data_IF_066648365536
#
_entry.id   IF_066648365536
#
_cell.length_a   1.000
_cell.length_b   1.000
_cell.length_c   1.000
_cell.angle_alpha   90.00
_cell.angle_beta   90.00
_cell.angle_gamma   90.00
#
_symmetry.space_group_name_H-M   'P 1'
#
loop_
_entity.id
_entity.type
_entity.pdbx_description
1 polymer ?
2 polymer ?
3 non-polymer ?
4 water ?
#
# COMPACT_ATOMS: atom_id res chain seq x y z
N UNK A 15 -14.66 30.97 14.44
CA UNK A 15 -15.40 29.75 14.00
C UNK A 15 -15.76 29.91 12.53
N UNK A 16 -16.43 31.01 12.15
CA UNK A 16 -16.81 31.23 10.75
C UNK A 16 -15.62 31.50 9.83
N UNK A 17 -14.49 31.90 10.41
CA UNK A 17 -13.29 32.17 9.65
C UNK A 17 -12.26 31.06 9.90
N UNK A 18 -12.63 30.11 10.78
CA UNK A 18 -11.78 28.97 11.12
C UNK A 18 -12.45 27.60 10.90
N UNK A 19 -12.97 27.36 9.69
CA UNK A 19 -13.62 26.10 9.36
C UNK A 19 -12.65 24.91 9.41
N UNK A 20 -11.43 25.13 8.95
CA UNK A 20 -10.42 24.08 8.94
C UNK A 20 -10.06 23.59 10.33
N UNK A 21 -10.45 24.31 11.37
CA UNK A 21 -10.13 23.90 12.74
C UNK A 21 -11.07 22.78 13.18
N UNK A 22 -12.19 22.63 12.49
CA UNK A 22 -13.15 21.62 12.91
C UNK A 22 -13.19 20.42 11.97
N UNK A 23 -12.92 19.22 12.52
CA UNK A 23 -12.93 18.02 11.69
C UNK A 23 -14.31 17.38 11.68
N UNK A 24 -14.65 16.68 10.60
CA UNK A 24 -15.93 16.02 10.53
C UNK A 24 -15.90 14.88 11.54
N UNK A 25 -17.01 14.66 12.24
CA UNK A 25 -17.17 13.60 13.24
C UNK A 25 -17.11 12.22 12.60
N UNK A 26 -16.64 11.23 13.36
CA UNK A 26 -16.51 9.85 12.88
C UNK A 26 -17.84 9.29 12.36
N UNK A 27 -18.94 9.78 12.91
CA UNK A 27 -20.28 9.35 12.50
C UNK A 27 -20.58 9.77 11.07
N UNK A 28 -20.04 10.91 10.68
CA UNK A 28 -20.22 11.43 9.32
C UNK A 28 -19.73 10.41 8.31
N UNK A 29 -18.52 9.90 8.51
CA UNK A 29 -17.95 8.92 7.58
C UNK A 29 -18.77 7.65 7.53
N UNK A 30 -19.26 7.20 8.68
CA UNK A 30 -20.08 6.00 8.75
C UNK A 30 -21.38 6.23 7.98
N UNK A 31 -21.99 7.38 8.21
CA UNK A 31 -23.22 7.73 7.54
C UNK A 31 -23.00 7.84 6.04
N UNK A 32 -21.81 8.31 5.65
CA UNK A 32 -21.49 8.48 4.26
C UNK A 32 -21.35 7.14 3.53
N UNK A 33 -20.74 6.17 4.20
CA UNK A 33 -20.57 4.85 3.61
C UNK A 33 -21.94 4.21 3.33
N UNK A 34 -22.87 4.36 4.29
CA UNK A 34 -24.22 3.81 4.14
C UNK A 34 -24.96 4.54 3.02
N UNK A 35 -24.80 5.86 3.01
CA UNK A 35 -25.43 6.68 1.99
C UNK A 35 -24.93 6.20 0.62
N UNK A 36 -23.64 5.89 0.54
CA UNK A 36 -23.06 5.40 -0.72
C UNK A 36 -23.62 4.03 -1.10
N UNK A 37 -23.69 3.13 -0.12
CA UNK A 37 -24.20 1.78 -0.36
C UNK A 37 -25.63 1.79 -0.91
N UNK A 38 -26.52 2.52 -0.24
CA UNK A 38 -27.90 2.58 -0.69
C UNK A 38 -27.97 3.18 -2.10
N UNK A 39 -27.33 4.33 -2.30
CA UNK A 39 -27.35 4.98 -3.60
C UNK A 39 -26.90 4.07 -4.74
N UNK A 40 -25.77 3.39 -4.56
CA UNK A 40 -25.26 2.51 -5.60
C UNK A 40 -26.18 1.32 -5.84
N UNK A 41 -26.78 0.81 -4.77
CA UNK A 41 -27.70 -0.31 -4.90
C UNK A 41 -29.01 0.13 -5.55
N UNK A 42 -29.57 1.19 -5.00
CA UNK A 42 -30.82 1.77 -5.50
C UNK A 42 -30.75 2.03 -6.99
N UNK A 43 -29.58 2.46 -7.46
CA UNK A 43 -29.40 2.75 -8.87
C UNK A 43 -28.99 1.52 -9.66
N UNK A 44 -28.98 0.36 -8.99
CA UNK A 44 -28.60 -0.90 -9.62
C UNK A 44 -27.18 -0.88 -10.19
N UNK A 45 -26.28 -0.19 -9.51
CA UNK A 45 -24.89 -0.10 -9.95
C UNK A 45 -23.99 -1.09 -9.22
N UNK A 46 -24.40 -1.49 -8.02
CA UNK A 46 -23.62 -2.43 -7.23
C UNK A 46 -24.55 -3.33 -6.40
N UNK A 47 -24.34 -4.63 -6.50
CA UNK A 47 -25.17 -5.60 -5.77
C UNK A 47 -24.66 -5.88 -4.35
N UNK A 48 -25.53 -6.40 -3.50
CA UNK A 48 -25.16 -6.72 -2.12
C UNK A 48 -24.34 -7.98 -2.02
N UNK A 49 -24.56 -8.91 -2.93
CA UNK A 49 -23.80 -10.14 -2.90
C UNK A 49 -22.38 -9.92 -3.42
N UNK A 50 -22.16 -8.80 -4.09
CA UNK A 50 -20.84 -8.48 -4.60
C UNK A 50 -20.03 -7.82 -3.48
N UNK A 51 -20.70 -7.02 -2.66
CA UNK A 51 -20.06 -6.33 -1.55
C UNK A 51 -19.62 -7.34 -0.49
N UNK A 52 -20.32 -8.46 -0.43
CA UNK A 52 -20.02 -9.51 0.55
C UNK A 52 -18.89 -10.40 0.05
N UNK A 53 -18.87 -10.65 -1.26
CA UNK A 53 -17.82 -11.46 -1.85
C UNK A 53 -16.45 -10.88 -1.48
N UNK A 54 -16.34 -9.56 -1.55
CA UNK A 54 -15.10 -8.85 -1.22
C UNK A 54 -14.72 -8.97 0.26
N UNK A 55 -15.68 -8.71 1.14
CA UNK A 55 -15.39 -8.78 2.57
C UNK A 55 -14.92 -10.18 2.92
N UNK A 56 -15.59 -11.18 2.35
CA UNK A 56 -15.25 -12.57 2.60
C UNK A 56 -13.85 -12.88 2.11
N UNK A 57 -13.50 -12.32 0.96
CA UNK A 57 -12.19 -12.54 0.36
C UNK A 57 -11.01 -11.89 1.06
N UNK A 58 -11.21 -10.71 1.64
CA UNK A 58 -10.12 -10.04 2.33
C UNK A 58 -10.09 -10.25 3.83
N UNK A 59 -11.18 -10.79 4.38
CA UNK A 59 -11.25 -11.00 5.82
C UNK A 59 -11.16 -12.48 6.23
N UNK A 60 -11.45 -13.38 5.29
CA UNK A 60 -11.43 -14.80 5.58
C UNK A 60 -10.65 -15.64 4.55
N UNK A 61 -10.35 -15.07 3.39
CA UNK A 61 -9.63 -15.84 2.37
C UNK A 61 -8.13 -15.54 2.27
N UNK A 62 -7.75 -14.27 2.40
CA UNK A 62 -6.36 -13.90 2.33
C UNK A 62 -5.78 -13.66 3.72
N UNK A 63 -4.49 -13.95 3.87
CA UNK A 63 -3.84 -13.76 5.16
C UNK A 63 -2.35 -14.01 5.07
N UNK A 64 -1.58 -13.66 6.10
CA UNK A 64 -0.13 -13.85 6.12
C UNK A 64 0.31 -15.30 5.94
N UNK A 65 -0.64 -16.21 6.06
CA UNK A 65 -0.38 -17.63 5.90
C UNK A 65 0.23 -17.93 4.54
N UNK A 66 -0.18 -17.21 3.50
CA UNK A 66 0.36 -17.43 2.16
C UNK A 66 1.86 -17.17 2.07
N UNK A 67 2.29 -16.00 2.52
CA UNK A 67 3.70 -15.67 2.48
C UNK A 67 4.51 -16.62 3.33
N UNK A 68 3.91 -17.06 4.44
CA UNK A 68 4.58 -17.98 5.33
C UNK A 68 4.99 -19.27 4.63
N UNK A 69 4.13 -19.77 3.74
CA UNK A 69 4.44 -20.99 3.01
C UNK A 69 5.59 -20.77 2.04
N UNK A 70 5.64 -19.59 1.42
CA UNK A 70 6.70 -19.25 0.48
C UNK A 70 8.03 -19.24 1.23
N UNK A 71 8.05 -18.63 2.41
CA UNK A 71 9.26 -18.57 3.21
C UNK A 71 9.71 -19.96 3.64
N UNK A 72 8.77 -20.80 4.02
CA UNK A 72 9.06 -22.15 4.46
C UNK A 72 9.62 -23.01 3.35
N UNK A 73 9.09 -22.85 2.15
CA UNK A 73 9.55 -23.62 1.01
C UNK A 73 10.96 -23.19 0.60
N UNK A 74 11.23 -21.88 0.66
CA UNK A 74 12.54 -21.36 0.33
C UNK A 74 13.53 -21.73 1.42
N UNK A 75 13.03 -21.87 2.64
CA UNK A 75 13.87 -22.23 3.77
C UNK A 75 14.30 -23.68 3.69
N UNK A 76 13.65 -24.44 2.82
CA UNK A 76 13.96 -25.86 2.68
C UNK A 76 14.32 -26.33 1.27
N UNK A 77 14.28 -25.41 0.30
CA UNK A 77 14.59 -25.76 -1.07
C UNK A 77 15.45 -24.69 -1.73
N UNK A 78 16.79 -24.86 -1.70
CA UNK A 78 17.73 -23.90 -2.29
C UNK A 78 17.39 -23.54 -3.73
N UNK A 79 16.90 -24.49 -4.51
CA UNK A 79 16.55 -24.19 -5.88
C UNK A 79 15.36 -23.25 -5.92
N UNK A 80 14.34 -23.54 -5.14
CA UNK A 80 13.16 -22.67 -5.11
C UNK A 80 13.56 -21.27 -4.70
N UNK A 81 14.34 -21.16 -3.62
CA UNK A 81 14.79 -19.88 -3.12
C UNK A 81 15.45 -19.04 -4.23
N UNK A 82 16.37 -19.65 -4.98
CA UNK A 82 17.06 -18.97 -6.07
C UNK A 82 16.03 -18.50 -7.10
N UNK A 83 15.19 -19.42 -7.56
CA UNK A 83 14.16 -19.08 -8.53
C UNK A 83 13.32 -17.91 -8.03
N UNK A 84 13.02 -17.94 -6.73
CA UNK A 84 12.21 -16.93 -6.08
C UNK A 84 12.87 -15.56 -6.06
N UNK A 85 14.15 -15.50 -5.75
CA UNK A 85 14.87 -14.24 -5.68
C UNK A 85 15.19 -13.64 -7.04
N UNK A 86 15.35 -14.47 -8.04
CA UNK A 86 15.69 -14.00 -9.38
C UNK A 86 14.46 -13.58 -10.15
N UNK A 87 13.49 -14.46 -10.27
CA UNK A 87 12.28 -14.13 -10.99
C UNK A 87 11.09 -14.46 -10.12
N UNK A 88 10.86 -13.62 -9.09
CA UNK A 88 9.76 -13.74 -8.13
C UNK A 88 8.37 -13.70 -8.73
N UNK A 89 8.16 -12.81 -9.71
CA UNK A 89 6.86 -12.70 -10.33
C UNK A 89 6.38 -14.00 -10.95
N UNK A 90 7.28 -14.70 -11.63
CA UNK A 90 6.91 -15.97 -12.25
C UNK A 90 6.66 -17.04 -11.20
N UNK A 91 7.60 -17.18 -10.27
CA UNK A 91 7.47 -18.18 -9.22
C UNK A 91 6.15 -18.03 -8.46
N UNK A 92 5.83 -16.81 -8.03
CA UNK A 92 4.60 -16.56 -7.30
C UNK A 92 3.36 -16.89 -8.13
N UNK A 93 3.40 -16.58 -9.42
CA UNK A 93 2.27 -16.87 -10.29
C UNK A 93 1.98 -18.37 -10.34
N UNK A 94 3.03 -19.18 -10.36
CA UNK A 94 2.88 -20.62 -10.39
C UNK A 94 2.25 -21.12 -9.09
N UNK A 95 2.61 -20.49 -7.98
CA UNK A 95 2.06 -20.90 -6.70
C UNK A 95 0.62 -20.45 -6.56
N UNK A 96 0.22 -19.47 -7.37
CA UNK A 96 -1.14 -18.98 -7.30
C UNK A 96 -1.34 -17.78 -6.39
N UNK A 97 -0.25 -17.28 -5.80
CA UNK A 97 -0.31 -16.12 -4.91
C UNK A 97 -0.22 -14.86 -5.76
N UNK A 98 -1.25 -14.63 -6.56
CA UNK A 98 -1.33 -13.49 -7.46
C UNK A 98 -2.70 -12.84 -7.29
N UNK A 99 -2.80 -11.56 -7.63
CA UNK A 99 -4.07 -10.88 -7.51
C UNK A 99 -3.98 -9.38 -7.36
N UNK A 100 -5.14 -8.75 -7.16
CA UNK A 100 -5.22 -7.30 -6.99
C UNK A 100 -4.20 -6.86 -5.96
N UNK A 101 -3.48 -5.79 -6.26
CA UNK A 101 -2.43 -5.25 -5.38
C UNK A 101 -1.37 -6.29 -5.01
N UNK A 102 -1.16 -7.23 -5.92
CA UNK A 102 -0.15 -8.25 -5.72
C UNK A 102 0.32 -8.70 -7.09
N UNK A 103 0.13 -7.85 -8.10
CA UNK A 103 0.52 -8.19 -9.46
C UNK A 103 2.03 -8.24 -9.65
N UNK A 104 2.76 -7.31 -9.03
CA UNK A 104 4.23 -7.26 -9.16
C UNK A 104 4.86 -7.25 -7.77
N UNK A 105 5.54 -8.34 -7.44
CA UNK A 105 6.16 -8.44 -6.13
C UNK A 105 7.64 -8.80 -6.19
N UNK A 106 8.41 -8.21 -5.29
CA UNK A 106 9.84 -8.46 -5.21
C UNK A 106 10.11 -8.97 -3.81
N UNK A 107 10.97 -9.97 -3.70
CA UNK A 107 11.31 -10.54 -2.41
C UNK A 107 12.75 -10.15 -2.02
N UNK A 108 12.89 -9.42 -0.92
CA UNK A 108 14.22 -9.01 -0.45
C UNK A 108 14.64 -9.93 0.69
N UNK A 109 15.87 -10.44 0.62
CA UNK A 109 16.38 -11.36 1.63
C UNK A 109 17.24 -10.74 2.73
N UNK A 110 16.98 -11.13 3.97
CA UNK A 110 17.77 -10.63 5.09
C UNK A 110 18.99 -11.53 5.24
N UNK A 111 20.12 -10.95 5.63
CA UNK A 111 21.36 -11.72 5.82
C UNK A 111 21.96 -11.27 7.13
N UNK A 112 23.07 -11.89 7.52
CA UNK A 112 23.71 -11.50 8.78
C UNK A 112 24.19 -10.06 8.77
N UNK A 113 24.40 -9.51 7.58
CA UNK A 113 24.89 -8.14 7.47
C UNK A 113 23.88 -7.18 6.85
N UNK A 114 22.78 -7.72 6.36
CA UNK A 114 21.75 -6.89 5.76
C UNK A 114 20.36 -7.17 6.31
N UNK A 115 19.64 -6.10 6.64
CA UNK A 115 18.28 -6.23 7.14
C UNK A 115 17.33 -5.39 6.28
N UNK A 116 16.18 -5.96 5.95
CA UNK A 116 15.21 -5.28 5.11
C UNK A 116 13.91 -4.94 5.84
N UNK A 117 13.35 -3.77 5.52
CA UNK A 117 12.09 -3.34 6.11
C UNK A 117 11.34 -2.53 5.05
N UNK A 118 10.09 -2.93 4.81
CA UNK A 118 9.23 -2.29 3.81
C UNK A 118 8.24 -1.31 4.44
N UNK A 119 7.75 -0.38 3.63
CA UNK A 119 6.80 0.64 4.08
C UNK A 119 6.18 1.31 2.86
N UNK A 120 5.18 2.15 3.13
CA UNK A 120 4.49 2.93 2.11
C UNK A 120 4.26 4.29 2.75
N UNK A 121 5.27 5.15 2.68
CA UNK A 121 5.19 6.48 3.30
C UNK A 121 4.02 7.33 2.82
N UNK A 122 3.69 7.22 1.53
CA UNK A 122 2.60 8.01 0.96
C UNK A 122 1.19 7.53 1.32
N UNK A 123 0.98 6.22 1.40
CA UNK A 123 -0.33 5.69 1.78
C UNK A 123 -0.26 4.45 2.68
N UNK A 124 -0.27 3.25 2.10
CA UNK A 124 -0.22 2.02 2.91
C UNK A 124 -0.14 0.78 2.03
N UNK A 125 0.36 0.95 0.80
CA UNK A 125 0.49 -0.15 -0.14
C UNK A 125 1.12 -1.37 0.54
N UNK A 126 0.49 -2.52 0.33
CA UNK A 126 0.85 -3.80 0.95
C UNK A 126 0.40 -4.88 -0.02
N UNK A 127 1.14 -5.99 -0.13
CA UNK A 127 0.83 -7.11 -1.02
C UNK A 127 -0.29 -8.02 -0.46
N UNK A 128 -1.52 -7.57 -0.61
CA UNK A 128 -2.70 -8.29 -0.10
C UNK A 128 -2.72 -9.77 -0.43
N UNK A 129 -2.56 -10.12 -1.71
CA UNK A 129 -2.57 -11.54 -2.09
C UNK A 129 -1.56 -12.42 -1.34
N UNK A 130 -0.53 -11.81 -0.77
CA UNK A 130 0.51 -12.56 -0.04
C UNK A 130 0.46 -12.54 1.48
N UNK A 131 0.25 -11.37 2.06
CA UNK A 131 0.21 -11.22 3.51
C UNK A 131 -1.14 -10.78 4.07
N UNK A 132 -2.12 -10.60 3.19
CA UNK A 132 -3.44 -10.17 3.63
C UNK A 132 -3.44 -8.68 3.92
N UNK A 133 -4.38 -8.21 4.74
CA UNK A 133 -4.42 -6.78 5.04
C UNK A 133 -3.27 -6.37 5.95
N UNK A 134 -2.82 -5.12 5.83
CA UNK A 134 -1.72 -4.58 6.64
C UNK A 134 -2.09 -4.33 8.10
N UNK A 135 -1.08 -4.25 8.97
CA UNK A 135 -1.24 -4.00 10.41
C UNK A 135 -1.80 -2.60 10.61
N UNK A 136 -2.39 -2.34 11.77
CA UNK A 136 -2.94 -1.03 12.03
C UNK A 136 -1.86 0.06 12.08
N UNK A 137 -0.73 -0.25 12.72
CA UNK A 137 0.37 0.72 12.84
C UNK A 137 1.08 0.99 11.53
N UNK A 138 0.95 0.07 10.58
CA UNK A 138 1.60 0.18 9.29
C UNK A 138 1.03 1.31 8.43
N UNK A 139 -0.24 1.65 8.63
CA UNK A 139 -0.86 2.69 7.84
C UNK A 139 -0.87 4.03 8.57
N UNK A 140 -0.40 4.06 9.81
CA UNK A 140 -0.42 5.32 10.54
C UNK A 140 0.85 6.16 10.30
N UNK A 141 0.73 7.48 10.47
CA UNK A 141 1.82 8.45 10.30
C UNK A 141 3.10 8.18 11.07
N UNK A 142 2.98 7.73 12.31
CA UNK A 142 4.16 7.48 13.15
C UNK A 142 5.19 6.60 12.46
N UNK A 143 4.77 5.41 12.03
CA UNK A 143 5.67 4.48 11.38
C UNK A 143 6.12 4.99 10.01
N UNK A 144 5.18 5.41 9.18
CA UNK A 144 5.46 5.90 7.85
C UNK A 144 6.40 7.09 7.80
N UNK A 145 6.32 7.97 8.79
CA UNK A 145 7.17 9.14 8.76
C UNK A 145 8.59 8.88 9.23
N UNK A 146 8.74 8.06 10.26
CA UNK A 146 10.05 7.79 10.84
C UNK A 146 10.89 6.65 10.27
N UNK A 147 10.25 5.59 9.81
CA UNK A 147 11.01 4.46 9.29
C UNK A 147 12.05 4.77 8.20
N UNK A 148 11.83 5.80 7.39
CA UNK A 148 12.80 6.13 6.34
C UNK A 148 13.96 7.02 6.78
N UNK A 149 13.80 7.75 7.88
CA UNK A 149 14.85 8.65 8.34
C UNK A 149 15.70 8.08 9.47
N UNK A 150 15.09 7.30 10.34
CA UNK A 150 15.77 6.69 11.48
C UNK A 150 15.23 5.29 11.74
N UNK A 151 15.40 4.37 10.79
CA UNK A 151 14.92 2.99 10.90
C UNK A 151 15.39 2.24 12.15
N UNK A 152 16.59 2.56 12.62
CA UNK A 152 17.13 1.90 13.81
C UNK A 152 16.32 2.17 15.06
N UNK A 153 15.88 3.41 15.26
CA UNK A 153 15.10 3.74 16.44
C UNK A 153 13.77 3.05 16.33
N UNK A 154 13.14 3.19 15.18
CA UNK A 154 11.85 2.55 14.97
C UNK A 154 11.95 1.06 15.26
N UNK A 155 13.01 0.41 14.78
CA UNK A 155 13.12 -1.01 15.03
C UNK A 155 13.25 -1.35 16.52
N UNK A 156 13.92 -0.49 17.29
CA UNK A 156 14.06 -0.75 18.72
C UNK A 156 12.68 -0.78 19.37
N UNK A 157 11.81 0.13 18.96
CA UNK A 157 10.47 0.17 19.51
C UNK A 157 9.75 -1.15 19.30
N UNK A 158 10.14 -1.91 18.28
CA UNK A 158 9.53 -3.21 18.01
C UNK A 158 10.33 -4.28 18.74
N UNK A 159 11.35 -3.86 19.48
CA UNK A 159 12.18 -4.80 20.22
C UNK A 159 13.32 -5.39 19.43
N UNK A 160 13.64 -4.78 18.28
CA UNK A 160 14.72 -5.27 17.44
C UNK A 160 15.90 -4.33 17.49
N UNK A 161 16.96 -4.75 18.15
CA UNK A 161 18.15 -3.92 18.29
C UNK A 161 19.23 -4.42 17.34
N UNK A 162 19.48 -3.69 16.27
CA UNK A 162 20.49 -4.11 15.31
C UNK A 162 21.80 -3.37 15.49
N UNK A 163 22.92 -4.08 15.33
CA UNK A 163 24.25 -3.50 15.45
C UNK A 163 24.46 -2.46 14.35
N UNK A 164 25.48 -1.63 14.49
CA UNK A 164 25.75 -0.62 13.48
C UNK A 164 26.45 -1.23 12.29
N UNK A 165 26.91 -2.46 12.43
CA UNK A 165 27.62 -3.13 11.35
C UNK A 165 26.63 -3.76 10.38
N UNK A 166 25.36 -3.75 10.75
CA UNK A 166 24.30 -4.31 9.93
C UNK A 166 23.60 -3.22 9.13
N UNK A 167 23.68 -3.31 7.81
CA UNK A 167 23.06 -2.32 6.94
C UNK A 167 21.55 -2.51 6.94
N UNK A 168 20.81 -1.41 7.11
CA UNK A 168 19.35 -1.48 7.09
C UNK A 168 18.83 -0.89 5.79
N UNK A 169 18.06 -1.67 5.05
CA UNK A 169 17.51 -1.19 3.80
C UNK A 169 16.01 -0.98 3.92
N UNK A 170 15.59 0.27 3.78
CA UNK A 170 14.18 0.59 3.84
C UNK A 170 13.65 0.60 2.42
N UNK A 171 12.53 -0.08 2.19
CA UNK A 171 11.92 -0.13 0.86
C UNK A 171 10.58 0.58 0.89
N UNK A 172 10.50 1.72 0.21
CA UNK A 172 9.25 2.50 0.18
C UNK A 172 8.44 2.17 -1.08
N UNK A 173 7.22 1.65 -0.92
CA UNK A 173 6.40 1.29 -2.08
C UNK A 173 5.76 2.47 -2.80
N UNK A 174 6.55 3.17 -3.60
CA UNK A 174 6.05 4.33 -4.33
C UNK A 174 5.31 3.98 -5.62
N UNK A 175 5.57 2.82 -6.19
CA UNK A 175 4.87 2.43 -7.43
C UNK A 175 3.93 1.26 -7.09
N UNK A 176 3.38 0.62 -8.12
CA UNK A 176 2.48 -0.50 -7.90
C UNK A 176 3.27 -1.72 -7.49
N UNK A 177 4.60 -1.62 -7.55
CA UNK A 177 5.46 -2.71 -7.18
C UNK A 177 5.45 -2.89 -5.66
N UNK A 178 5.27 -4.12 -5.19
CA UNK A 178 5.24 -4.40 -3.75
C UNK A 178 6.45 -5.23 -3.34
N UNK A 179 6.85 -5.13 -2.07
CA UNK A 179 7.99 -5.88 -1.59
C UNK A 179 7.67 -6.74 -0.36
N UNK A 180 8.32 -7.90 -0.28
CA UNK A 180 8.15 -8.80 0.86
C UNK A 180 9.53 -9.17 1.39
N UNK A 181 9.65 -9.26 2.70
CA UNK A 181 10.92 -9.60 3.33
C UNK A 181 11.04 -11.10 3.62
N UNK A 182 12.14 -11.70 3.18
CA UNK A 182 12.42 -13.11 3.42
C UNK A 182 13.40 -13.19 4.59
N UNK A 183 12.90 -13.49 5.81
CA UNK A 183 13.74 -13.59 7.01
C UNK A 183 14.68 -14.80 7.04
N UNK A 184 15.68 -14.77 7.90
CA UNK A 184 16.60 -15.90 8.01
C UNK A 184 15.99 -17.03 8.86
N UNK A 185 16.35 -18.26 8.54
CA UNK A 185 15.86 -19.42 9.26
C UNK A 185 16.53 -19.46 10.63
N UNK A 186 15.75 -19.39 11.71
CA UNK A 186 16.23 -19.41 13.09
C UNK A 186 17.16 -20.58 13.36
N UNK A 187 18.08 -20.37 14.29
CA UNK A 187 19.04 -21.40 14.65
C UNK A 187 18.49 -22.29 15.74
N UNK A 188 17.38 -22.96 15.45
CA UNK A 188 16.79 -23.84 16.44
C UNK A 188 15.93 -24.85 15.72
N UNK A 189 15.70 -24.58 14.45
CA UNK A 189 14.90 -25.46 13.63
C UNK A 189 15.60 -26.78 13.33
N UNK A 190 16.02 -26.97 12.08
CA UNK A 190 16.68 -28.19 11.63
C UNK A 190 15.93 -29.46 12.06
N UNK A 191 15.44 -30.20 11.08
CA UNK A 191 14.70 -31.41 11.40
C UNK A 191 13.22 -31.18 11.19
N UNK A 192 12.80 -29.92 11.33
CA UNK A 192 11.41 -29.56 11.15
C UNK A 192 11.08 -29.66 9.68
N UNK A 193 9.80 -29.86 9.38
CA UNK A 193 9.35 -29.98 8.00
C UNK A 193 8.87 -28.63 7.47
N UNK A 194 8.51 -28.61 6.19
CA UNK A 194 8.05 -27.39 5.56
C UNK A 194 6.80 -26.88 6.25
N UNK A 195 5.81 -27.75 6.42
CA UNK A 195 4.55 -27.37 7.04
C UNK A 195 4.78 -26.93 8.49
N UNK A 196 5.78 -27.50 9.14
CA UNK A 196 6.07 -27.14 10.52
C UNK A 196 6.80 -25.81 10.62
N UNK A 197 7.54 -25.46 9.57
CA UNK A 197 8.26 -24.20 9.56
C UNK A 197 7.32 -23.05 9.25
N UNK A 198 6.36 -23.29 8.36
CA UNK A 198 5.39 -22.25 7.99
C UNK A 198 4.67 -21.74 9.22
N UNK A 199 4.57 -22.56 10.27
CA UNK A 199 3.89 -22.15 11.49
C UNK A 199 4.66 -21.16 12.34
N UNK A 200 5.98 -21.09 12.19
CA UNK A 200 6.77 -20.16 13.01
C UNK A 200 7.06 -18.82 12.36
N UNK A 201 6.85 -18.71 11.06
CA UNK A 201 7.08 -17.46 10.33
C UNK A 201 5.96 -16.47 10.66
N UNK A 202 6.31 -15.34 11.29
CA UNK A 202 5.30 -14.35 11.64
C UNK A 202 5.11 -13.29 10.58
N UNK A 203 3.95 -12.66 10.61
CA UNK A 203 3.61 -11.61 9.66
C UNK A 203 4.63 -10.47 9.78
N UNK A 204 4.95 -10.08 11.00
CA UNK A 204 5.89 -9.00 11.19
C UNK A 204 7.29 -9.34 10.65
N UNK A 205 7.66 -10.61 10.67
CA UNK A 205 8.98 -10.97 10.16
C UNK A 205 9.08 -10.79 8.64
N UNK A 206 7.94 -10.85 7.95
CA UNK A 206 7.92 -10.68 6.51
C UNK A 206 7.77 -9.21 6.12
N UNK A 207 7.71 -8.33 7.11
CA UNK A 207 7.62 -6.90 6.84
C UNK A 207 8.99 -6.29 7.21
N UNK A 208 9.73 -7.01 8.04
CA UNK A 208 11.04 -6.55 8.46
C UNK A 208 11.11 -5.89 9.82
N UNK A 209 10.01 -5.92 10.57
CA UNK A 209 10.02 -5.29 11.89
C UNK A 209 10.33 -6.29 13.01
N UNK A 210 10.60 -7.54 12.63
CA UNK A 210 10.90 -8.57 13.60
C UNK A 210 11.60 -9.75 12.95
N UNK A 211 12.25 -10.56 13.76
CA UNK A 211 12.92 -11.74 13.26
C UNK A 211 12.25 -12.98 13.82
N UNK A 212 12.20 -14.04 13.03
CA UNK A 212 11.58 -15.27 13.49
C UNK A 212 12.38 -15.80 14.68
N UNK A 213 11.72 -16.00 15.81
CA UNK A 213 12.38 -16.51 17.01
C UNK A 213 12.52 -18.02 16.93
N UNK A 214 13.63 -18.55 17.46
CA UNK A 214 13.91 -19.99 17.46
C UNK A 214 12.92 -20.79 18.29
N UNK A 215 12.34 -21.84 17.69
CA UNK A 215 11.35 -22.75 18.30
C UNK A 215 11.94 -23.57 19.45
N UNK A 216 13.23 -23.37 19.70
CA UNK A 216 13.94 -24.08 20.77
C UNK A 216 13.17 -24.00 22.10
N UNK A 217 13.05 -22.78 22.63
CA UNK A 217 12.33 -22.55 23.88
C UNK A 217 10.86 -22.98 23.74
N UNK B 1 1.16 16.39 -5.13
CA UNK B 1 1.07 17.60 -4.29
C UNK B 1 1.84 17.39 -2.98
N UNK B 2 2.28 18.49 -2.38
CA UNK B 2 3.03 18.46 -1.12
C UNK B 2 2.04 18.45 0.04
N UNK B 3 1.18 17.42 0.06
CA UNK B 3 0.17 17.31 1.09
C UNK B 3 0.56 16.60 2.37
N UNK B 4 -0.39 16.58 3.29
CA UNK B 4 -0.20 15.96 4.58
C UNK B 4 0.05 14.45 4.48
N UNK B 5 -0.30 13.83 3.36
CA UNK B 5 -0.09 12.39 3.21
C UNK B 5 1.40 12.04 3.04
N UNK B 6 2.17 12.97 2.49
CA UNK B 6 3.61 12.78 2.26
C UNK B 6 4.36 13.03 3.56
N UNK B 7 4.17 12.14 4.53
CA UNK B 7 4.79 12.28 5.85
C UNK B 7 6.23 11.81 5.99
N UNK B 8 6.79 11.25 4.93
CA UNK B 8 8.16 10.77 5.00
C UNK B 8 9.11 11.82 5.56
N UNK B 9 9.82 11.48 6.62
CA UNK B 9 10.77 12.41 7.20
C UNK B 9 10.25 13.39 8.25
N UNK B 10 8.94 13.42 8.48
CA UNK B 10 8.39 14.35 9.46
C UNK B 10 8.60 13.86 10.90
N UNK B 11 8.53 14.80 11.84
CA UNK B 11 8.67 14.50 13.26
C UNK B 11 7.39 14.90 13.95
N UNK B 12 7.22 14.43 15.18
CA UNK B 12 6.05 14.81 15.94
C UNK B 12 4.88 13.84 15.94
N UNK B 13 4.97 12.77 15.17
CA UNK B 13 3.86 11.85 15.16
C UNK B 13 3.91 10.82 16.29
N UNK B 14 4.89 10.98 17.17
CA UNK B 14 5.00 10.09 18.31
C UNK B 14 5.42 8.66 18.08
N UNK B 15 5.26 7.84 19.12
CA UNK B 15 5.62 6.43 19.11
C UNK B 15 4.65 5.58 18.33
N UNK B 16 5.14 4.41 17.91
CA UNK B 16 4.33 3.47 17.15
C UNK B 16 3.47 2.64 18.11
N UNK B 17 2.16 2.56 17.83
CA UNK B 17 1.26 1.77 18.65
C UNK B 17 1.37 0.30 18.25
N UNK B 18 2.49 -0.32 18.59
CA UNK B 18 2.70 -1.73 18.24
C UNK B 18 1.70 -2.63 18.92
N UNK B 19 1.20 -3.61 18.19
CA UNK B 19 0.24 -4.57 18.73
C UNK B 19 0.55 -5.93 18.12
N UNK B 20 0.39 -6.99 18.90
CA UNK B 20 0.66 -8.35 18.40
C UNK B 20 -0.28 -8.66 17.24
N UNK B 21 0.23 -9.33 16.21
CA UNK B 21 -0.58 -9.65 15.04
C UNK B 21 -1.79 -10.51 15.34
N UNK B 22 -1.71 -11.33 16.38
CA UNK B 22 -2.83 -12.20 16.75
C UNK B 22 -3.90 -11.41 17.50
N UNK B 23 -3.64 -10.14 17.76
CA UNK B 23 -4.58 -9.29 18.47
C UNK B 23 -4.98 -8.04 17.69
N UNK B 24 -4.30 -7.81 16.57
CA UNK B 24 -4.59 -6.65 15.71
C UNK B 24 -5.76 -6.96 14.79
N UNK B 25 -6.96 -6.53 15.18
CA UNK B 25 -8.18 -6.77 14.40
C UNK B 25 -8.29 -5.92 13.14
N UNK B 26 -8.74 -6.55 12.05
CA UNK B 26 -8.90 -5.88 10.76
C UNK B 26 -9.98 -4.80 10.81
N UNK B 27 -11.23 -5.23 10.93
CA UNK B 27 -12.34 -4.30 10.99
C UNK B 27 -13.00 -4.30 12.35
N UNK B 28 -13.17 -3.12 12.93
CA UNK B 28 -13.82 -3.00 14.23
C UNK B 28 -15.30 -2.67 14.04
N UNK B 29 -15.62 -2.04 12.93
CA UNK B 29 -16.99 -1.66 12.67
C UNK B 29 -17.48 -2.22 11.35
N UNK B 30 -18.79 -2.34 11.22
CA UNK B 30 -19.37 -2.87 10.01
C UNK B 30 -19.21 -1.95 8.81
N UNK B 31 -19.25 -0.64 9.03
CA UNK B 31 -19.11 0.28 7.91
C UNK B 31 -17.73 0.21 7.31
N UNK B 32 -16.77 -0.24 8.10
CA UNK B 32 -15.41 -0.36 7.57
C UNK B 32 -15.40 -1.53 6.58
N UNK B 33 -16.01 -2.64 6.96
CA UNK B 33 -16.06 -3.80 6.06
C UNK B 33 -16.81 -3.39 4.79
N UNK B 34 -17.85 -2.59 4.98
CA UNK B 34 -18.67 -2.10 3.87
C UNK B 34 -17.84 -1.30 2.87
N UNK B 35 -17.01 -0.41 3.41
CA UNK B 35 -16.13 0.46 2.61
C UNK B 35 -15.23 -0.36 1.69
N UNK B 36 -14.62 -1.39 2.24
CA UNK B 36 -13.76 -2.22 1.43
C UNK B 36 -14.54 -2.72 0.22
N UNK B 37 -15.75 -3.20 0.45
CA UNK B 37 -16.59 -3.69 -0.63
C UNK B 37 -16.89 -2.58 -1.62
N UNK B 38 -17.32 -1.44 -1.09
CA UNK B 38 -17.63 -0.27 -1.90
C UNK B 38 -16.48 0.10 -2.82
N UNK B 39 -15.26 0.06 -2.30
CA UNK B 39 -14.07 0.40 -3.09
C UNK B 39 -13.80 -0.64 -4.17
N UNK B 40 -13.64 -1.89 -3.75
CA UNK B 40 -13.37 -2.99 -4.67
C UNK B 40 -14.50 -3.16 -5.69
N UNK B 41 -15.73 -2.88 -5.26
CA UNK B 41 -16.87 -3.02 -6.16
C UNK B 41 -16.90 -2.04 -7.33
N UNK B 42 -16.61 -0.77 -7.05
CA UNK B 42 -16.61 0.24 -8.10
C UNK B 42 -15.44 0.11 -9.06
N UNK B 43 -14.24 -0.07 -8.50
CA UNK B 43 -13.04 -0.18 -9.31
C UNK B 43 -13.10 -1.38 -10.25
N UNK B 44 -13.74 -2.46 -9.81
CA UNK B 44 -13.84 -3.65 -10.65
C UNK B 44 -14.65 -3.36 -11.91
N UNK B 45 -15.62 -2.47 -11.78
CA UNK B 45 -16.49 -2.10 -12.90
C UNK B 45 -16.02 -0.84 -13.56
N UNK B 46 -15.02 -0.19 -13.00
CA UNK B 46 -14.53 1.04 -13.59
C UNK B 46 -15.43 2.22 -13.30
N UNK B 47 -16.18 2.14 -12.20
CA UNK B 47 -17.09 3.20 -11.77
C UNK B 47 -16.33 4.26 -11.00
N UNK B 48 -16.07 5.40 -11.63
CA UNK B 48 -15.35 6.46 -10.95
C UNK B 48 -13.86 6.20 -10.79
N UNK B 49 -13.43 4.94 -10.92
CA UNK B 49 -12.03 4.58 -10.76
C UNK B 49 -11.59 3.42 -11.65
N UNK B 50 -10.63 3.66 -12.55
CA UNK B 50 -10.12 2.60 -13.44
C UNK B 50 -9.09 1.75 -12.71
N UNK B 51 -8.24 2.42 -11.93
CA UNK B 51 -7.19 1.76 -11.18
C UNK B 51 -7.00 2.52 -9.87
N UNK B 52 -5.85 2.36 -9.22
CA UNK B 52 -5.61 3.03 -7.95
C UNK B 52 -5.10 4.46 -8.02
N UNK B 53 -4.73 4.93 -9.22
CA UNK B 53 -4.25 6.30 -9.34
C UNK B 53 -5.33 7.30 -8.98
N UNK B 54 -6.51 7.13 -9.58
CA UNK B 54 -7.63 8.03 -9.31
C UNK B 54 -8.08 7.88 -7.86
N UNK B 55 -7.79 6.72 -7.28
CA UNK B 55 -8.15 6.42 -5.90
C UNK B 55 -7.27 7.15 -4.90
N UNK B 56 -5.96 7.18 -5.13
CA UNK B 56 -5.07 7.85 -4.18
C UNK B 56 -5.24 9.38 -4.18
N UNK B 57 -5.49 9.97 -5.34
CA UNK B 57 -5.64 11.42 -5.42
C UNK B 57 -6.84 11.85 -4.58
N UNK B 58 -7.90 11.06 -4.62
CA UNK B 58 -9.10 11.38 -3.87
C UNK B 58 -8.79 11.55 -2.40
N UNK B 59 -7.92 10.70 -1.87
CA UNK B 59 -7.54 10.78 -0.47
C UNK B 59 -6.67 12.02 -0.23
N UNK B 60 -5.67 12.22 -1.09
CA UNK B 60 -4.75 13.35 -1.00
C UNK B 60 -5.45 14.71 -1.00
N UNK B 61 -6.61 14.78 -1.63
CA UNK B 61 -7.38 16.01 -1.70
C UNK B 61 -8.17 16.31 -0.43
N UNK B 62 -8.18 15.38 0.54
CA UNK B 62 -8.93 15.61 1.77
C UNK B 62 -8.39 16.81 2.53
N UNK B 63 -9.18 17.33 3.45
CA UNK B 63 -8.70 18.45 4.25
C UNK B 63 -7.76 17.83 5.26
N UNK B 64 -6.64 18.52 5.54
CA UNK B 64 -5.66 18.00 6.50
C UNK B 64 -6.31 17.54 7.82
N UNK B 65 -7.20 18.33 8.41
CA UNK B 65 -7.83 17.89 9.66
C UNK B 65 -8.65 16.61 9.51
N UNK B 66 -9.27 16.42 8.35
CA UNK B 66 -10.08 15.22 8.13
C UNK B 66 -9.17 14.00 7.92
N UNK B 67 -8.05 14.22 7.24
CA UNK B 67 -7.13 13.14 6.97
C UNK B 67 -6.51 12.58 8.26
N UNK B 68 -6.22 13.46 9.22
CA UNK B 68 -5.63 13.02 10.47
C UNK B 68 -6.64 12.51 11.48
N UNK B 69 -7.88 13.01 11.39
CA UNK B 69 -8.92 12.60 12.32
C UNK B 69 -9.74 11.39 11.88
N UNK B 70 -10.25 11.39 10.66
CA UNK B 70 -11.04 10.25 10.20
C UNK B 70 -10.17 9.01 10.31
N UNK B 71 -10.80 7.85 10.41
CA UNK B 71 -9.99 6.63 10.52
C UNK B 71 -9.38 6.28 9.15
N UNK B 72 -8.64 5.19 9.12
CA UNK B 72 -8.02 4.76 7.87
C UNK B 72 -9.09 4.56 6.80
N UNK B 73 -10.15 3.81 7.11
CA UNK B 73 -11.20 3.57 6.12
C UNK B 73 -12.04 4.82 5.87
N UNK B 74 -11.73 5.90 6.59
CA UNK B 74 -12.44 7.14 6.37
C UNK B 74 -11.89 7.74 5.08
N UNK B 75 -10.60 7.49 4.84
CA UNK B 75 -9.90 7.98 3.65
C UNK B 75 -10.52 7.33 2.40
N UNK B 76 -10.76 6.03 2.50
CA UNK B 76 -11.34 5.28 1.39
C UNK B 76 -12.72 5.80 1.03
N UNK B 77 -13.51 6.13 2.04
CA UNK B 77 -14.84 6.65 1.82
C UNK B 77 -14.77 8.01 1.10
N UNK B 78 -13.86 8.87 1.56
CA UNK B 78 -13.73 10.19 0.96
C UNK B 78 -13.38 10.13 -0.54
N UNK B 79 -12.47 9.24 -0.91
CA UNK B 79 -12.08 9.15 -2.30
C UNK B 79 -13.17 8.55 -3.18
N UNK B 80 -13.87 7.54 -2.68
CA UNK B 80 -14.94 6.92 -3.44
C UNK B 80 -16.02 7.95 -3.75
N UNK B 81 -16.34 8.78 -2.75
CA UNK B 81 -17.35 9.80 -2.95
C UNK B 81 -16.83 10.86 -3.91
N UNK B 82 -15.57 11.24 -3.75
CA UNK B 82 -14.93 12.24 -4.59
C UNK B 82 -15.01 11.86 -6.07
N UNK B 83 -14.54 10.65 -6.37
CA UNK B 83 -14.52 10.13 -7.72
C UNK B 83 -15.89 9.93 -8.34
N UNK B 84 -16.86 9.47 -7.54
CA UNK B 84 -18.20 9.24 -8.08
C UNK B 84 -18.88 10.57 -8.43
N UNK B 85 -18.58 11.61 -7.66
CA UNK B 85 -19.15 12.92 -7.92
C UNK B 85 -18.49 13.50 -9.16
N UNK B 86 -17.17 13.51 -9.17
CA UNK B 86 -16.39 14.02 -10.30
C UNK B 86 -16.83 13.44 -11.62
N UNK B 87 -16.88 12.11 -11.71
CA UNK B 87 -17.30 11.46 -12.94
C UNK B 87 -18.80 11.55 -13.15
N UNK B 88 -19.48 12.36 -12.33
CA UNK B 88 -20.92 12.50 -12.47
C UNK B 88 -21.78 11.27 -12.23
N UNK B 89 -21.21 10.21 -11.68
CA UNK B 89 -21.97 9.00 -11.41
C UNK B 89 -23.08 9.30 -10.39
N UNK B 90 -22.80 10.20 -9.46
CA UNK B 90 -23.77 10.57 -8.45
C UNK B 90 -23.81 12.09 -8.34
N UNK B 91 -24.97 12.62 -8.00
CA UNK B 91 -25.13 14.05 -7.87
C UNK B 91 -24.79 14.55 -6.46
N UNK B 92 -24.20 15.74 -6.39
CA UNK B 92 -23.82 16.34 -5.11
C UNK B 92 -24.94 16.39 -4.08
N UNK B 93 -26.04 17.06 -4.42
CA UNK B 93 -27.20 17.19 -3.53
C UNK B 93 -27.77 15.80 -3.19
N UNK B 94 -27.72 14.92 -4.18
CA UNK B 94 -28.21 13.56 -4.02
C UNK B 94 -27.53 12.80 -2.89
N UNK B 95 -26.20 12.94 -2.81
CA UNK B 95 -25.41 12.27 -1.78
C UNK B 95 -25.55 12.95 -0.41
N UNK B 96 -25.60 14.27 -0.40
CA UNK B 96 -25.73 15.01 0.85
C UNK B 96 -26.98 14.64 1.63
N UNK B 97 -28.11 14.53 0.93
CA UNK B 97 -29.36 14.19 1.60
C UNK B 97 -29.30 12.80 2.24
N UNK B 98 -28.72 11.83 1.54
CA UNK B 98 -28.62 10.48 2.09
C UNK B 98 -27.73 10.45 3.32
N UNK B 99 -26.58 11.12 3.22
CA UNK B 99 -25.66 11.17 4.34
C UNK B 99 -26.37 11.68 5.58
N UNK B 100 -27.04 12.81 5.44
CA UNK B 100 -27.78 13.42 6.55
C UNK B 100 -28.83 12.47 7.08
N UNK B 101 -29.53 11.80 6.16
CA UNK B 101 -30.58 10.86 6.54
C UNK B 101 -30.02 9.77 7.45
N UNK B 102 -28.87 9.19 7.07
CA UNK B 102 -28.27 8.15 7.87
C UNK B 102 -27.64 8.63 9.15
N UNK B 103 -27.43 9.93 9.26
CA UNK B 103 -26.88 10.47 10.49
C UNK B 103 -28.03 10.65 11.46
N UNK B 104 -29.22 10.85 10.90
CA UNK B 104 -30.43 11.04 11.71
C UNK B 104 -30.87 9.71 12.32
N UNK B 105 -31.01 8.69 11.48
CA UNK B 105 -31.42 7.37 11.93
C UNK B 105 -30.52 6.30 11.31
N UNK B 106 -29.35 6.08 11.94
CA UNK B 106 -28.33 5.11 11.54
C UNK B 106 -28.80 3.67 11.44
N UNK B 107 -29.92 3.37 12.10
CA UNK B 107 -30.47 2.01 12.09
C UNK B 107 -31.25 1.69 10.83
N UNK B 108 -31.50 2.71 10.00
CA UNK B 108 -32.26 2.52 8.77
C UNK B 108 -31.70 1.37 7.95
N UNK B 109 -32.55 0.39 7.63
CA UNK B 109 -32.12 -0.74 6.83
C UNK B 109 -32.13 -0.40 5.35
N UNK B 110 -31.32 -1.12 4.58
CA UNK B 110 -31.24 -0.89 3.15
C UNK B 110 -31.81 -2.06 2.38
N UNK B 111 -32.51 -1.75 1.29
CA UNK B 111 -33.10 -2.77 0.44
C UNK B 111 -32.00 -3.65 -0.14
N UNK B 112 -32.05 -4.95 0.17
CA UNK B 112 -31.03 -5.85 -0.36
C UNK B 112 -31.37 -6.22 -1.80
N UNK B 113 -30.35 -6.29 -2.65
CA UNK B 113 -30.51 -6.64 -4.06
C UNK B 113 -29.28 -7.42 -4.47
N UNK B 114 -29.46 -8.43 -5.31
CA UNK B 114 -28.32 -9.23 -5.74
C UNK B 114 -28.38 -9.71 -7.17
N UNK B 115 -27.22 -10.13 -7.68
CA UNK B 115 -27.07 -10.67 -9.02
C UNK B 115 -25.65 -11.18 -9.16
N UNK B 116 -25.51 -12.50 -9.39
CA UNK B 116 -24.20 -13.15 -9.54
C UNK B 116 -23.38 -12.59 -10.69
N UNK B 117 -24.01 -11.82 -11.57
CA UNK B 117 -23.31 -11.25 -12.71
C UNK B 117 -22.20 -10.31 -12.26
N UNK B 118 -22.54 -9.35 -11.40
CA UNK B 118 -21.54 -8.41 -10.91
C UNK B 118 -20.53 -9.14 -10.03
N UNK B 119 -21.00 -10.08 -9.24
CA UNK B 119 -20.13 -10.84 -8.36
C UNK B 119 -19.01 -11.49 -9.15
N UNK B 120 -19.35 -11.94 -10.35
CA UNK B 120 -18.37 -12.60 -11.19
C UNK B 120 -17.35 -11.57 -11.68
N UNK B 121 -17.81 -10.33 -11.89
CA UNK B 121 -16.92 -9.26 -12.35
C UNK B 121 -15.90 -8.91 -11.26
N UNK B 122 -16.40 -8.74 -10.04
CA UNK B 122 -15.56 -8.41 -8.90
C UNK B 122 -14.50 -9.48 -8.68
N UNK B 123 -14.88 -10.75 -8.84
CA UNK B 123 -13.91 -11.82 -8.65
C UNK B 123 -12.80 -11.76 -9.69
N UNK B 124 -13.18 -11.39 -10.91
CA UNK B 124 -12.23 -11.26 -12.01
C UNK B 124 -11.13 -10.28 -11.63
N UNK B 125 -11.52 -9.13 -11.10
CA UNK B 125 -10.58 -8.10 -10.69
C UNK B 125 -9.68 -8.53 -9.53
N UNK B 126 -10.27 -9.17 -8.53
CA UNK B 126 -9.54 -9.63 -7.36
C UNK B 126 -8.48 -10.69 -7.68
N UNK B 127 -8.75 -11.52 -8.69
CA UNK B 127 -7.83 -12.59 -9.04
C UNK B 127 -6.90 -12.28 -10.21
N UNK B 128 -7.33 -11.42 -11.13
CA UNK B 128 -6.50 -11.07 -12.27
C UNK B 128 -5.66 -9.81 -12.03
N UNK B 129 -6.13 -8.94 -11.14
CA UNK B 129 -5.41 -7.72 -10.81
C UNK B 129 -5.46 -6.65 -11.89
N UNK B 130 -4.70 -5.57 -11.71
CA UNK B 130 -4.67 -4.49 -12.70
C UNK B 130 -3.22 -4.05 -12.94
N UNK B 131 -2.42 -4.92 -13.56
CA UNK B 131 -1.03 -4.62 -13.85
C UNK B 131 -0.91 -3.32 -14.65
N UNK B 132 -0.09 -2.37 -14.17
CA UNK B 132 0.10 -1.09 -14.85
C UNK B 132 1.16 -1.13 -15.94
N UNK B 133 1.67 -2.33 -16.22
CA UNK B 133 2.71 -2.52 -17.23
C UNK B 133 2.17 -2.29 -18.64
N UNK B 134 2.92 -1.52 -19.43
CA UNK B 134 2.53 -1.22 -20.79
C UNK B 134 3.72 -1.31 -21.71
N UNK B 135 3.47 -1.20 -23.02
CA UNK B 135 4.52 -1.27 -24.02
C UNK B 135 4.68 0.06 -24.71
N UNK B 136 5.91 0.53 -24.82
CA UNK B 136 6.17 1.81 -25.48
C UNK B 136 7.32 1.70 -26.47
N UNK B 137 7.49 2.73 -27.30
CA UNK B 137 8.54 2.72 -28.30
C UNK B 137 9.76 3.53 -27.89
N UNK B 138 9.63 4.30 -26.81
CA UNK B 138 10.71 5.15 -26.31
C UNK B 138 11.88 4.35 -25.79
N UNK B 139 13.06 4.94 -25.86
CA UNK B 139 14.28 4.31 -25.36
C UNK B 139 14.54 4.87 -23.96
N UNK B 140 14.65 3.98 -22.96
CA UNK B 140 14.91 4.40 -21.58
C UNK B 140 16.15 5.30 -21.52
N UNK B 141 16.09 6.35 -20.72
CA UNK B 141 17.22 7.27 -20.61
C UNK B 141 18.36 6.76 -19.74
N UNK B 142 18.04 6.07 -18.66
CA UNK B 142 19.06 5.59 -17.73
C UNK B 142 19.22 4.09 -17.66
N UNK B 143 20.37 3.64 -17.19
CA UNK B 143 20.64 2.21 -17.10
C UNK B 143 21.09 1.80 -15.70
N UNK B 144 20.92 0.52 -15.38
CA UNK B 144 21.31 0.02 -14.08
C UNK B 144 22.74 0.41 -13.77
N UNK B 145 22.98 0.87 -12.54
CA UNK B 145 24.32 1.25 -12.16
C UNK B 145 24.59 2.72 -12.37
N UNK B 146 23.82 3.38 -13.22
CA UNK B 146 24.06 4.77 -13.47
C UNK B 146 23.70 5.66 -12.28
N UNK B 147 24.48 6.73 -12.08
CA UNK B 147 24.25 7.66 -11.00
C UNK B 147 23.24 8.67 -11.50
N UNK B 148 22.14 8.81 -10.76
CA UNK B 148 21.08 9.71 -11.16
C UNK B 148 20.88 10.90 -10.22
N UNK B 149 19.98 11.79 -10.60
CA UNK B 149 19.67 12.97 -9.79
C UNK B 149 18.18 13.26 -9.93
N UNK B 150 17.45 13.18 -8.82
CA UNK B 150 16.02 13.44 -8.91
C UNK B 150 15.78 14.91 -9.23
N UNK B 151 14.77 15.18 -10.05
CA UNK B 151 14.47 16.54 -10.44
C UNK B 151 13.83 17.32 -9.27
N UNK B 152 14.03 18.64 -9.26
CA UNK B 152 13.44 19.48 -8.23
C UNK B 152 12.14 20.09 -8.75
N UNK B 153 11.08 19.30 -8.73
CA UNK B 153 9.81 19.78 -9.19
C UNK B 153 8.77 19.50 -8.12
N UNK B 154 7.77 20.38 -8.07
CA UNK B 154 6.70 20.30 -7.10
C UNK B 154 5.35 20.28 -7.81
N UNK B 155 4.96 19.12 -8.33
CA UNK B 155 3.67 19.07 -9.03
C UNK B 155 2.50 19.38 -8.10
N UNK B 156 1.51 20.11 -8.63
CA UNK B 156 0.30 20.51 -7.92
C UNK B 156 -0.68 19.34 -7.80
N UNK B 157 -0.68 18.49 -8.83
CA UNK B 157 -1.58 17.36 -8.82
C UNK B 157 -0.93 16.14 -8.21
N UNK B 158 -1.53 14.99 -8.41
CA UNK B 158 -1.02 13.73 -7.89
C UNK B 158 0.38 13.43 -8.41
N UNK B 159 1.18 12.76 -7.57
CA UNK B 159 2.52 12.37 -7.95
C UNK B 159 3.03 11.39 -6.91
N UNK B 160 3.91 10.48 -7.32
CA UNK B 160 4.45 9.48 -6.41
C UNK B 160 5.91 9.84 -6.16
N UNK B 161 6.18 11.14 -6.15
CA UNK B 161 7.53 11.65 -5.95
C UNK B 161 7.55 12.33 -4.57
N UNK B 162 7.73 11.53 -3.51
CA UNK B 162 7.77 12.04 -2.13
C UNK B 162 8.83 13.12 -1.95
N UNK B 163 8.50 14.13 -1.16
CA UNK B 163 9.40 15.25 -0.93
C UNK B 163 10.77 14.90 -0.35
N UNK B 164 10.86 13.89 0.50
CA UNK B 164 12.16 13.61 1.09
C UNK B 164 13.23 13.13 0.11
N UNK B 165 12.88 12.90 -1.15
CA UNK B 165 13.89 12.47 -2.11
C UNK B 165 14.06 13.43 -3.30
N UNK B 166 13.54 14.65 -3.19
CA UNK B 166 13.68 15.59 -4.28
C UNK B 166 15.00 16.34 -4.24
N UNK B 167 15.59 16.53 -5.42
CA UNK B 167 16.84 17.25 -5.55
C UNK B 167 17.91 16.50 -4.77
N UNK B 168 18.01 15.19 -5.03
CA UNK B 168 18.98 14.36 -4.33
C UNK B 168 19.59 13.39 -5.34
N UNK B 169 20.83 12.99 -5.08
CA UNK B 169 21.53 12.06 -5.98
C UNK B 169 21.34 10.62 -5.57
N UNK B 170 21.15 9.74 -6.55
CA UNK B 170 20.97 8.33 -6.27
C UNK B 170 21.53 7.41 -7.34
N UNK B 171 21.33 6.10 -7.19
CA UNK B 171 21.84 5.13 -8.15
C UNK B 171 20.75 4.17 -8.63
N UNK B 172 20.62 4.00 -9.95
CA UNK B 172 19.61 3.09 -10.47
C UNK B 172 19.97 1.66 -10.10
N UNK B 173 19.00 0.94 -9.56
CA UNK B 173 19.20 -0.44 -9.15
C UNK B 173 18.56 -1.40 -10.15
N UNK B 174 17.44 -0.98 -10.73
CA UNK B 174 16.73 -1.81 -11.70
C UNK B 174 15.89 -1.01 -12.68
N UNK B 175 15.62 -1.59 -13.84
CA UNK B 175 14.78 -0.97 -14.84
C UNK B 175 13.60 -1.91 -14.99
N UNK B 176 12.47 -1.58 -14.37
CA UNK B 176 11.30 -2.44 -14.39
C UNK B 176 10.63 -2.56 -15.75
N UNK B 177 10.60 -1.45 -16.49
CA UNK B 177 9.93 -1.44 -17.76
C UNK B 177 9.03 -0.21 -17.73
N UNK B 178 8.03 -0.16 -18.58
CA UNK B 178 7.16 1.00 -18.58
C UNK B 178 5.85 0.77 -17.82
N UNK B 179 5.51 1.70 -16.93
CA UNK B 179 4.29 1.61 -16.14
C UNK B 179 3.46 2.88 -16.30
N UNK B 180 2.15 2.76 -16.06
CA UNK B 180 1.23 3.88 -16.13
C UNK B 180 1.79 5.01 -15.28
N UNK B 181 1.78 6.21 -15.82
CA UNK B 181 2.29 7.39 -15.13
C UNK B 181 1.21 7.97 -14.24
N UNK B 182 1.37 7.84 -12.93
CA UNK B 182 0.41 8.35 -11.94
C UNK B 182 -0.03 9.78 -12.18
N UNK B 183 0.93 10.69 -12.25
CA UNK B 183 0.68 12.12 -12.43
C UNK B 183 -0.38 12.43 -13.49
N UNK B 184 -0.47 11.59 -14.52
CA UNK B 184 -1.46 11.80 -15.57
C UNK B 184 -2.71 10.96 -15.37
N UNK B 185 -2.54 9.65 -15.20
CA UNK B 185 -3.68 8.76 -15.01
C UNK B 185 -4.59 9.20 -13.86
N UNK B 186 -4.00 9.67 -12.76
CA UNK B 186 -4.80 10.09 -11.63
C UNK B 186 -5.75 11.23 -11.96
N UNK B 187 -5.37 12.04 -12.94
CA UNK B 187 -6.21 13.17 -13.31
C UNK B 187 -6.96 12.92 -14.61
N UNK B 188 -7.09 11.65 -14.97
CA UNK B 188 -7.84 11.28 -16.17
C UNK B 188 -7.23 11.87 -17.44
N UNK B 189 -5.94 12.16 -17.41
CA UNK B 189 -5.28 12.74 -18.59
C UNK B 189 -4.69 11.68 -19.53
N UNK B 190 -5.03 10.42 -19.30
CA UNK B 190 -4.49 9.36 -20.13
C UNK B 190 -3.34 8.69 -19.41
N UNK B 191 -3.32 7.36 -19.41
CA UNK B 191 -2.23 6.63 -18.75
C UNK B 191 -1.09 6.71 -19.74
N UNK B 192 -0.18 7.65 -19.54
CA UNK B 192 0.93 7.81 -20.48
C UNK B 192 2.16 7.13 -19.93
N UNK B 193 2.29 5.81 -20.17
CA UNK B 193 3.41 4.99 -19.70
C UNK B 193 4.76 5.69 -19.74
N UNK B 194 5.61 5.33 -18.78
CA UNK B 194 6.95 5.89 -18.67
C UNK B 194 7.78 4.82 -18.00
N UNK B 195 9.06 4.74 -18.35
CA UNK B 195 9.94 3.76 -17.73
C UNK B 195 10.04 4.00 -16.22
N UNK B 196 9.87 2.93 -15.46
CA UNK B 196 9.94 2.99 -14.01
C UNK B 196 11.29 2.45 -13.56
N UNK B 197 11.93 3.14 -12.62
CA UNK B 197 13.23 2.69 -12.12
C UNK B 197 13.23 2.59 -10.60
N UNK B 198 14.02 1.66 -10.07
CA UNK B 198 14.16 1.55 -8.62
C UNK B 198 15.50 2.25 -8.33
N UNK B 199 15.46 3.32 -7.55
CA UNK B 199 16.67 4.09 -7.21
C UNK B 199 17.05 3.90 -5.74
N UNK B 200 18.34 3.74 -5.48
CA UNK B 200 18.83 3.57 -4.11
C UNK B 200 19.45 4.89 -3.61
N UNK B 201 19.13 5.28 -2.39
CA UNK B 201 19.68 6.51 -1.82
C UNK B 201 20.40 6.20 -0.50
N UNK B 202 21.49 6.91 -0.22
CA UNK B 202 22.21 6.70 1.03
C UNK B 202 21.66 7.65 2.09
N UNK B 203 21.65 7.20 3.34
CA UNK B 203 21.15 8.01 4.45
C UNK B 203 21.83 9.38 4.47
N UNK B 204 23.12 9.41 4.20
CA UNK B 204 23.86 10.66 4.21
C UNK B 204 23.30 11.67 3.22
N UNK B 205 23.00 11.20 2.02
CA UNK B 205 22.48 12.08 0.99
C UNK B 205 21.09 12.58 1.33
N UNK B 206 20.28 11.75 1.96
CA UNK B 206 18.93 12.17 2.32
C UNK B 206 18.84 12.99 3.59
N UNK B 207 19.55 12.56 4.64
CA UNK B 207 19.46 13.26 5.93
C UNK B 207 20.70 13.98 6.43
N UNK B 208 21.77 13.96 5.64
CA UNK B 208 22.99 14.64 6.02
C UNK B 208 23.68 14.01 7.21
N UNK B 209 23.44 12.73 7.43
CA UNK B 209 24.05 12.04 8.55
C UNK B 209 24.59 10.68 8.13
N UNK B 210 25.86 10.42 8.42
CA UNK B 210 26.43 9.14 8.04
C UNK B 210 25.96 7.99 8.92
N UNK B 211 25.12 7.14 8.36
CA UNK B 211 24.63 5.98 9.07
C UNK B 211 24.59 4.85 8.05
N UNK B 212 24.66 3.62 8.53
CA UNK B 212 24.68 2.48 7.65
C UNK B 212 23.25 2.10 7.22
N UNK B 213 22.50 3.11 6.80
CA UNK B 213 21.12 2.91 6.36
C UNK B 213 20.92 3.43 4.93
N UNK B 214 19.98 2.85 4.21
CA UNK B 214 19.70 3.29 2.86
C UNK B 214 18.22 3.09 2.52
N UNK B 215 17.73 3.90 1.57
CA UNK B 215 16.35 3.82 1.15
C UNK B 215 16.26 3.45 -0.31
N UNK B 216 15.37 2.50 -0.61
CA UNK B 216 15.14 2.08 -1.99
C UNK B 216 13.74 2.54 -2.35
N UNK B 217 13.61 3.16 -3.52
CA UNK B 217 12.29 3.66 -3.94
C UNK B 217 12.13 3.58 -5.46
N UNK B 218 10.89 3.52 -5.94
CA UNK B 218 10.64 3.44 -7.37
C UNK B 218 10.26 4.78 -7.93
N UNK B 219 11.01 5.27 -8.90
CA UNK B 219 10.71 6.56 -9.46
C UNK B 219 10.52 6.47 -10.97
N UNK B 220 9.57 7.25 -11.48
CA UNK B 220 9.31 7.28 -12.92
C UNK B 220 10.38 8.12 -13.61
N UNK B 221 10.69 7.79 -14.86
CA UNK B 221 11.72 8.50 -15.60
C UNK B 221 11.51 10.00 -15.60
N UNK B 222 10.25 10.42 -15.53
CA UNK B 222 9.95 11.84 -15.53
C UNK B 222 10.35 12.56 -14.26
N UNK B 223 10.79 11.81 -13.26
CA UNK B 223 11.21 12.41 -11.98
C UNK B 223 12.73 12.52 -11.94
N UNK B 224 13.39 11.78 -12.81
CA UNK B 224 14.84 11.74 -12.82
C UNK B 224 15.48 12.57 -13.94
N UNK B 225 16.77 12.87 -13.77
CA UNK B 225 17.51 13.61 -14.77
C UNK B 225 18.95 13.16 -14.66
N UNK B 226 19.68 13.16 -15.78
CA UNK B 226 21.08 12.74 -15.80
C UNK B 226 22.00 13.63 -14.98
N UNK B 227 23.10 13.07 -14.50
CA UNK B 227 24.06 13.82 -13.71
C UNK B 227 24.92 14.64 -14.66
N UNK B 228 24.93 15.95 -14.46
CA UNK B 228 25.71 16.87 -15.31
C UNK B 228 27.21 16.60 -15.25
N UNK B 229 27.70 15.87 -16.26
CA UNK B 229 29.12 15.51 -16.36
C UNK B 229 29.58 14.63 -15.20
#
# INVERSE_FOLDING_TARGET
>A
MAIEQKLMDDHHEVDPRFPHHHPRPQSFWEARAKALESLLIEKRLLSSDAIERVIKHYEHELGPMNGAKVVAKAWTDPEFKQRLLEDPETVLRELGYFGLQGEHIRVVENTDTVHNVVVCTLCSCYPWPLLGLPPSWYKEPAYRSRVVKEPRKVLQEFGLDLPDSVEIRVWDSSSEVRFMVLPQRPEGTEGMTEEELAQIVTRDSMIGVAKVQPPKVIQE
>B
MNGIHDVGGMDGFGKIMYVKEEEDTYFKHDWERLTFGLVAGCMAQGLGMKAFDEFRIGIEKMRPVDYLTSSYYGHWIATVAYNLLETGVLDEKELEDRTQAFMEKPDTKIQRWENPKLVKVVEKALLEGLSPVREVSSFPRFEVGERIKTRNIHPTGHTRFPRYVRDKYGVIEEVYGAHVFPDDAAHRKGENPQYLYRVRFDAEELWGVKQNDSVYIDLWEGYLEPVSH
#
